data_IF_897711567176
#
_entry.id   IF_897711567176
#
_cell.length_a   1.000
_cell.length_b   1.000
_cell.length_c   1.000
_cell.angle_alpha   90.00
_cell.angle_beta   90.00
_cell.angle_gamma   90.00
#
_symmetry.space_group_name_H-M   'P 1'
#
loop_
_entity.id
_entity.type
_entity.pdbx_description
1 polymer ?
#
# COMPACT_ATOMS: atom_id res chain seq x y z
N UNK A 1 13.61 -31.22 6.10
CA UNK A 1 13.04 -30.17 6.87
C UNK A 1 11.60 -29.89 6.26
N UNK A 2 10.84 -30.68 6.11
CA UNK A 2 9.19 -29.61 5.87
C UNK A 2 8.60 -28.58 6.26
N UNK A 3 8.98 -28.52 7.44
CA UNK A 3 7.97 -28.10 8.52
C UNK A 3 8.56 -26.20 8.38
N UNK A 4 9.55 -26.07 7.44
CA UNK A 4 10.41 -24.48 7.58
C UNK A 4 9.23 -23.70 6.26
N UNK A 5 8.86 -24.27 5.33
CA UNK A 5 8.31 -23.87 4.39
C UNK A 5 6.81 -23.00 5.03
N UNK A 6 5.94 -23.45 5.14
CA UNK A 6 4.86 -22.52 6.09
C UNK A 6 5.60 -21.29 7.19
N UNK A 7 6.87 -21.49 7.56
CA UNK A 7 7.06 -20.36 8.22
C UNK A 7 7.59 -19.51 7.63
N UNK A 8 8.79 -19.87 6.49
CA UNK A 8 9.39 -18.72 5.68
C UNK A 8 8.57 -18.24 4.73
N UNK A 9 6.98 -18.78 4.48
CA UNK A 9 6.17 -18.07 4.00
C UNK A 9 5.40 -16.84 4.88
N UNK A 10 5.26 -17.11 5.80
CA UNK A 10 4.87 -16.10 7.00
C UNK A 10 5.80 -15.01 7.14
N UNK A 11 6.59 -15.46 7.30
CA UNK A 11 7.93 -14.71 7.33
C UNK A 11 8.04 -13.22 6.10
N UNK A 12 7.69 -13.79 4.56
CA UNK A 12 7.61 -13.39 3.62
C UNK A 12 6.70 -12.42 3.72
N UNK A 13 5.42 -12.83 4.14
CA UNK A 13 4.11 -12.21 3.73
C UNK A 13 4.01 -11.14 4.91
N UNK A 14 4.34 -11.52 6.41
CA UNK A 14 4.59 -10.45 7.10
C UNK A 14 5.65 -9.19 7.17
N UNK A 15 7.04 -9.68 6.28
CA UNK A 15 7.40 -8.62 5.70
C UNK A 15 7.25 -7.73 4.30
N UNK A 16 6.41 -8.22 3.79
CA UNK A 16 5.63 -7.55 2.56
C UNK A 16 4.27 -6.73 3.35
N UNK A 17 3.58 -6.90 4.43
CA UNK A 17 2.61 -6.02 5.40
C UNK A 17 3.04 -5.02 5.61
N UNK A 18 4.44 -4.92 6.80
CA UNK A 18 5.26 -4.05 7.32
C UNK A 18 5.76 -3.60 6.43
N UNK A 19 6.69 -3.62 4.92
CA UNK A 19 7.10 -2.78 3.98
C UNK A 19 5.83 -2.00 3.61
N UNK A 20 4.73 -2.40 3.30
CA UNK A 20 3.33 -1.45 2.72
C UNK A 20 3.14 -0.30 3.83
N UNK A 21 3.02 -1.21 5.19
CA UNK A 21 2.88 -0.14 6.52
C UNK A 21 3.63 0.96 6.37
N UNK A 22 4.64 0.32 6.22
CA UNK A 22 6.17 1.88 6.75
C UNK A 22 6.10 2.33 5.66
N UNK A 23 5.56 2.35 4.38
CA UNK A 23 5.27 2.91 3.49
C UNK A 23 4.38 4.09 3.65
N UNK A 24 3.36 3.55 3.81
CA UNK A 24 1.93 4.07 4.50
C UNK A 24 1.88 5.36 5.32
N UNK A 25 2.57 5.01 6.53
CA UNK A 25 3.55 5.62 7.06
C UNK A 25 4.06 6.93 6.56
N UNK A 26 5.38 6.07 6.51
CA UNK A 26 6.66 7.54 5.56
C UNK A 26 5.68 8.42 4.39
N UNK A 27 4.21 7.81 3.72
CA UNK A 27 3.76 9.01 3.20
C UNK A 27 3.16 9.77 4.08
N UNK A 28 2.58 9.48 4.93
CA UNK A 28 1.49 10.28 5.96
C UNK A 28 2.31 11.27 6.85
N UNK A 29 3.70 10.44 7.02
CA UNK A 29 4.98 12.12 7.78
C UNK A 29 5.18 12.34 6.69
N UNK A 30 5.83 12.20 5.43
CA UNK A 30 6.59 12.96 5.02
C UNK A 30 6.01 14.12 3.97
N UNK A 31 4.24 13.83 4.31
CA UNK A 31 3.62 14.71 3.80
C UNK A 31 3.11 15.85 4.39
N UNK A 32 3.33 15.68 6.22
CA UNK A 32 3.20 16.45 7.28
C UNK A 32 4.42 17.40 7.26
N UNK A 33 4.75 18.22 7.02
CA UNK A 33 5.45 19.11 7.03
C UNK A 33 4.60 20.09 6.47
N UNK A 34 3.49 20.67 7.48
CA UNK A 34 2.60 21.74 7.29
C UNK A 34 1.46 22.07 6.35
N UNK A 35 1.21 20.93 5.11
CA UNK A 35 0.45 20.63 4.33
C UNK A 35 0.16 19.51 3.93
N UNK A 36 -1.03 18.89 4.40
CA UNK A 36 -1.21 17.12 4.35
C UNK A 36 -2.45 17.05 3.04
N UNK A 37 -1.00 17.05 2.18
CA UNK A 37 -1.40 16.99 0.54
C UNK A 37 -0.34 15.89 -0.12
N UNK A 38 -0.42 14.61 -0.29
CA UNK A 38 0.30 13.85 -1.33
C UNK A 38 0.86 14.64 -2.54
N UNK A 39 2.46 14.43 -2.99
CA UNK A 39 2.50 15.52 -4.75
C UNK A 39 1.85 14.36 -5.26
N UNK A 40 1.23 14.82 -6.31
CA UNK A 40 0.07 14.00 -7.10
C UNK A 40 -1.45 14.41 -6.40
N UNK A 41 -1.85 14.98 -5.45
CA UNK A 41 -2.86 14.77 -4.79
C UNK A 41 -2.99 16.27 -5.43
N UNK A 42 -4.51 16.87 -6.45
CA UNK A 42 -4.53 17.99 -7.02
C UNK A 42 -5.45 18.90 -6.19
N UNK A 43 -5.24 19.55 -5.55
CA UNK A 43 -6.41 20.49 -4.61
C UNK A 43 -6.61 22.05 -5.40
N UNK A 44 -7.95 22.20 -5.50
CA UNK A 44 -8.34 23.17 -6.26
C UNK A 44 -8.94 23.58 -5.03
N UNK A 45 -8.70 24.69 -4.55
CA UNK A 45 -9.30 25.82 -3.63
C UNK A 45 -10.02 27.49 -4.10
N UNK A 46 -11.08 27.33 -4.37
CA UNK A 46 -11.57 29.24 -5.10
C UNK A 46 -12.92 29.02 -3.66
N UNK A 47 -12.77 30.71 -3.68
CA UNK A 47 -13.60 31.22 -2.64
C UNK A 47 -14.99 30.91 -1.50
N UNK A 48 -15.40 29.39 -2.46
CA UNK A 48 -16.40 28.91 -2.05
C UNK A 48 -16.07 26.94 -2.30
N UNK A 49 -15.33 26.68 -3.27
CA UNK A 49 -15.37 25.61 -3.82
C UNK A 49 -14.20 25.06 -3.59
N UNK A 50 -13.88 23.71 -2.89
CA UNK A 50 -12.81 22.90 -2.85
C UNK A 50 -12.66 21.58 -3.70
N UNK A 51 -12.44 21.32 -4.50
CA UNK A 51 -12.07 20.19 -5.15
C UNK A 51 -10.36 19.39 -4.78
N UNK A 52 -10.39 17.75 -4.34
CA UNK A 52 -9.46 17.57 -3.69
C UNK A 52 -9.95 16.00 -4.72
N UNK A 53 -8.44 15.88 -5.66
CA UNK A 53 -8.05 14.61 -6.31
C UNK A 53 -6.81 14.17 -5.81
N UNK A 54 -7.26 12.71 -4.96
CA UNK A 54 -6.15 12.23 -4.84
C UNK A 54 -5.63 11.48 -5.63
N UNK A 55 -5.04 11.61 -6.31
CA UNK A 55 -4.45 10.40 -7.64
C UNK A 55 -3.34 10.07 -7.08
N UNK A 56 -2.28 10.47 -6.21
CA UNK A 56 -1.72 10.13 -5.69
C UNK A 56 -1.61 8.96 -4.15
N UNK A 57 -2.63 9.28 -4.27
CA UNK A 57 -3.24 8.11 -2.66
C UNK A 57 -3.88 7.31 -3.67
N UNK A 58 -4.23 7.26 -4.70
CA UNK A 58 -4.85 6.19 -5.38
C UNK A 58 -4.36 5.25 -5.83
N UNK A 59 -2.83 5.83 -6.57
CA UNK A 59 -1.83 4.85 -7.03
C UNK A 59 -1.38 4.40 -6.07
N UNK A 60 -1.25 4.59 -4.85
CA UNK A 60 -0.60 4.06 -3.97
C UNK A 60 -1.29 2.69 -3.40
N UNK A 61 -2.49 3.19 -3.49
CA UNK A 61 -3.64 2.24 -3.03
C UNK A 61 -3.26 0.78 -4.11
N UNK A 62 -3.56 1.49 -5.08
CA UNK A 62 -3.85 0.70 -6.63
C UNK A 62 -2.70 -0.41 -6.43
N UNK A 63 -1.27 -0.27 -6.15
CA UNK A 63 -0.20 -0.61 -6.71
C UNK A 63 -0.34 -1.92 -5.12
N UNK A 64 -0.53 -1.67 -3.40
CA UNK A 64 -0.67 -1.81 -2.78
C UNK A 64 -1.68 -3.25 -3.00
N UNK A 65 -3.17 -2.32 -3.29
CA UNK A 65 -4.16 -3.77 -3.60
C UNK A 65 -3.51 -4.93 -4.28
N UNK A 66 -2.70 -4.36 -5.41
CA UNK A 66 -2.33 -5.07 -6.67
C UNK A 66 -1.36 -6.57 -5.81
N UNK A 67 -0.30 -5.73 -5.39
CA UNK A 67 0.30 -6.69 -4.26
C UNK A 67 -0.35 -7.59 -3.76
N UNK A 68 -0.51 -7.26 -2.97
CA UNK A 68 -1.58 -8.25 -2.04
C UNK A 68 -2.33 -9.14 -2.60
N UNK A 69 -3.32 -8.87 -4.06
CA UNK A 69 -4.20 -9.54 -4.68
C UNK A 69 -2.93 -10.86 -5.39
N UNK A 70 -2.31 -10.54 -5.60
CA UNK A 70 -1.14 -10.98 -6.36
C UNK A 70 -0.41 -12.46 -5.94
N UNK A 71 -0.37 -11.98 -4.35
CA UNK A 71 0.47 -12.81 -3.44
C UNK A 71 -0.66 -13.82 -2.91
N UNK A 72 -1.42 -13.55 -2.45
CA UNK A 72 -2.83 -14.36 -1.79
C UNK A 72 -3.84 -14.99 -3.17
N UNK A 73 -3.54 -14.42 -4.36
CA UNK A 73 -3.63 -15.78 -5.43
C UNK A 73 -2.87 -16.45 -6.23
N UNK A 74 -1.38 -16.09 -5.21
CA UNK A 74 -0.25 -17.35 -5.48
C UNK A 74 0.11 -18.44 -4.40
N UNK A 75 -0.77 -17.50 -3.07
CA UNK A 75 -0.73 -18.48 -1.65
C UNK A 75 -2.01 -19.62 -2.65
N UNK A 76 -3.11 -18.95 -2.94
CA UNK A 76 -4.13 -20.32 -3.00
C UNK A 76 -4.13 -20.74 -4.07
N UNK A 77 -3.37 -20.64 -5.65
CA UNK A 77 -3.12 -21.61 -6.58
C UNK A 77 -1.39 -22.26 -6.26
N UNK A 78 -1.26 -22.13 -5.30
CA UNK A 78 0.20 -22.81 -4.96
C UNK A 78 0.18 -23.93 -3.49
N UNK A 79 -1.44 -24.19 -3.55
CA UNK A 79 -1.64 -25.63 -2.94
C UNK A 79 -2.28 -26.50 -3.73
N UNK A 80 -1.84 -26.55 -5.45
CA UNK A 80 -2.29 -27.59 -6.09
C UNK A 80 -1.54 -28.20 -6.90
N UNK A 81 -0.45 -28.51 -6.72
CA UNK A 81 0.18 -29.41 -7.32
C UNK A 81 1.42 -30.36 -6.36
#
# INVERSE_FOLDING_TARGET
MPELHPLARLLIFGGVGLIVLGLLVQLATSLLPGIGRLPGDIVIERDNFKLYIPLGTMIVLSITLSILLNLIARLFNGGGR
#
